data_IF_884454793628
#
_entry.id   IF_884454793628
#
_cell.length_a   1.000
_cell.length_b   1.000
_cell.length_c   1.000
_cell.angle_alpha   90.00
_cell.angle_beta   90.00
_cell.angle_gamma   90.00
#
_symmetry.space_group_name_H-M   'P 1'
#
loop_
_entity.id
_entity.type
_entity.pdbx_description
1 polymer ?
#
# COMPACT_ATOMS: atom_id res chain seq x y z
N UNK A 1 75.11 -56.48 67.94
CA UNK A 1 74.41 -55.73 67.93
C UNK A 1 74.34 -54.19 67.44
N UNK A 2 74.10 -53.60 66.16
CA UNK A 2 73.53 -52.60 65.76
C UNK A 2 73.33 -52.74 64.31
N UNK A 3 72.11 -53.34 63.93
CA UNK A 3 71.60 -52.91 62.32
C UNK A 3 71.00 -51.56 62.35
N UNK A 4 71.28 -50.49 61.97
CA UNK A 4 70.56 -49.13 61.50
C UNK A 4 69.61 -49.48 59.98
N UNK A 5 68.54 -48.99 60.63
CA UNK A 5 67.37 -49.10 60.18
C UNK A 5 67.69 -48.00 58.56
N UNK A 6 67.33 -48.39 57.23
CA UNK A 6 67.71 -47.43 56.49
C UNK A 6 65.87 -47.18 55.61
N UNK A 7 65.62 -46.01 56.39
CA UNK A 7 63.77 -45.51 55.81
C UNK A 7 63.74 -45.68 54.68
N UNK A 8 62.57 -45.84 53.78
CA UNK A 8 62.05 -45.35 52.40
C UNK A 8 61.63 -43.99 52.54
N UNK A 9 62.73 -43.58 52.01
CA UNK A 9 62.32 -42.48 51.65
C UNK A 9 62.03 -41.65 50.11
N UNK A 10 61.97 -42.90 49.23
CA UNK A 10 62.04 -42.51 47.87
C UNK A 10 60.55 -42.56 46.90
N UNK A 11 59.76 -43.30 47.76
CA UNK A 11 58.68 -43.91 47.13
C UNK A 11 57.52 -42.65 47.05
N UNK A 12 57.76 -41.88 47.74
CA UNK A 12 56.33 -40.72 47.97
C UNK A 12 56.35 -39.56 47.22
N UNK A 13 58.10 -39.06 47.13
CA UNK A 13 58.41 -38.13 45.89
C UNK A 13 58.30 -38.49 44.21
N UNK A 14 58.21 -39.98 43.46
CA UNK A 14 58.16 -40.14 42.58
C UNK A 14 56.51 -39.99 42.57
N UNK A 15 55.73 -40.56 43.61
CA UNK A 15 54.07 -40.32 43.30
C UNK A 15 53.95 -38.86 43.19
N UNK A 16 54.11 -37.80 43.45
CA UNK A 16 53.39 -36.70 43.79
C UNK A 16 54.53 -35.91 42.69
N UNK A 17 55.37 -36.25 41.56
CA UNK A 17 55.65 -35.78 40.44
C UNK A 17 55.07 -36.69 39.64
N UNK A 18 54.15 -37.80 39.82
CA UNK A 18 53.48 -38.28 38.78
C UNK A 18 52.30 -37.35 38.93
N UNK A 19 51.48 -36.99 39.59
CA UNK A 19 50.46 -36.44 40.22
C UNK A 19 50.34 -34.64 39.62
N UNK A 20 51.63 -34.05 39.83
CA UNK A 20 51.87 -32.76 38.90
C UNK A 20 51.48 -32.78 37.69
N UNK A 21 52.22 -33.87 36.99
CA UNK A 21 52.63 -34.21 35.40
C UNK A 21 50.85 -34.15 34.59
N UNK A 22 50.25 -35.07 35.87
CA UNK A 22 48.81 -35.33 34.79
C UNK A 22 47.53 -33.96 35.57
N UNK A 23 48.30 -33.06 36.42
CA UNK A 23 47.16 -31.88 37.11
C UNK A 23 47.15 -30.99 35.73
N UNK A 24 49.21 -30.70 35.30
CA UNK A 24 49.61 -29.81 34.29
C UNK A 24 48.93 -29.88 32.92
N UNK A 25 48.88 -31.46 32.82
CA UNK A 25 48.18 -31.54 31.51
C UNK A 25 46.35 -31.57 31.24
N UNK A 26 45.66 -31.82 32.31
CA UNK A 26 44.37 -31.33 32.48
C UNK A 26 44.45 -29.81 32.30
N UNK A 27 45.25 -28.71 32.82
CA UNK A 27 44.90 -28.04 33.03
C UNK A 27 45.60 -27.56 31.67
N UNK A 28 46.70 -27.90 31.30
CA UNK A 28 47.05 -27.80 29.68
C UNK A 28 45.41 -27.76 28.70
N UNK A 29 44.95 -29.04 28.81
CA UNK A 29 43.99 -29.20 27.38
C UNK A 29 42.69 -28.06 28.48
N UNK A 30 42.37 -27.89 29.31
CA UNK A 30 41.60 -26.60 29.88
C UNK A 30 41.42 -25.40 29.19
N UNK A 31 42.83 -24.80 29.62
CA UNK A 31 43.50 -23.56 28.48
C UNK A 31 43.43 -23.59 27.16
N UNK A 32 43.62 -24.88 26.49
CA UNK A 32 43.19 -24.92 25.20
C UNK A 32 41.80 -24.57 24.45
N UNK A 33 40.76 -25.66 25.05
CA UNK A 33 39.49 -25.16 25.09
C UNK A 33 39.01 -24.15 25.28
N UNK A 34 39.25 -23.37 26.46
CA UNK A 34 38.89 -21.61 26.83
C UNK A 34 40.02 -21.08 25.76
N UNK A 35 40.80 -21.30 25.30
CA UNK A 35 41.34 -20.24 23.65
C UNK A 35 40.63 -20.58 22.88
N UNK A 36 40.24 -21.86 22.47
CA UNK A 36 39.37 -21.91 21.22
C UNK A 36 37.85 -21.39 21.45
N UNK A 37 37.43 -21.40 23.11
CA UNK A 37 36.28 -20.63 22.96
C UNK A 37 36.22 -19.29 22.44
N UNK A 38 37.08 -18.91 22.88
CA UNK A 38 37.36 -17.34 23.24
C UNK A 38 37.67 -16.67 22.02
N UNK A 39 38.76 -17.67 20.59
CA UNK A 39 38.39 -17.26 18.99
C UNK A 39 37.01 -17.74 18.22
N UNK A 40 36.21 -18.57 19.30
CA UNK A 40 35.13 -18.45 18.60
C UNK A 40 33.80 -17.55 19.01
N UNK A 41 34.20 -17.24 20.26
CA UNK A 41 33.16 -15.56 20.76
C UNK A 41 34.02 -14.44 19.90
N UNK A 42 35.30 -14.19 19.96
CA UNK A 42 35.96 -13.24 18.95
C UNK A 42 35.59 -13.02 17.67
N UNK A 43 35.00 -14.23 16.66
CA UNK A 43 34.46 -14.50 15.19
C UNK A 43 32.97 -14.42 15.44
N UNK A 44 32.03 -14.19 16.62
CA UNK A 44 30.87 -14.09 16.40
C UNK A 44 30.58 -12.61 17.22
N UNK A 45 31.33 -11.84 17.80
CA UNK A 45 31.49 -10.77 17.86
C UNK A 45 31.51 -9.84 16.55
N UNK A 46 33.03 -10.18 15.71
CA UNK A 46 32.52 -9.41 15.22
C UNK A 46 31.89 -9.59 13.36
N UNK A 47 31.00 -10.51 13.53
CA UNK A 47 30.22 -10.89 12.85
C UNK A 47 29.00 -10.13 13.20
N UNK A 48 28.64 -10.08 14.76
CA UNK A 48 27.89 -9.39 15.16
C UNK A 48 27.62 -8.10 14.52
N UNK A 49 28.66 -7.46 14.85
CA UNK A 49 29.44 -5.76 14.52
C UNK A 49 29.07 -5.42 12.91
N UNK A 50 29.40 -6.25 12.43
CA UNK A 50 29.03 -6.16 10.70
C UNK A 50 27.76 -6.08 10.56
N UNK A 51 27.01 -7.10 11.06
CA UNK A 51 25.60 -6.87 10.60
C UNK A 51 24.85 -5.83 11.23
N UNK A 52 25.46 -5.43 12.86
CA UNK A 52 24.69 -4.61 13.22
C UNK A 52 25.00 -2.81 12.53
N UNK A 53 25.85 -2.70 11.88
CA UNK A 53 26.73 -1.75 11.36
C UNK A 53 25.79 -1.77 9.08
N UNK A 54 25.36 -2.93 8.60
CA UNK A 54 24.33 -3.16 7.67
C UNK A 54 22.99 -2.93 8.12
N UNK A 55 22.47 -2.99 9.51
CA UNK A 55 21.20 -2.57 9.66
C UNK A 55 21.25 -1.15 10.04
N UNK A 56 22.27 -0.70 10.48
CA UNK A 56 22.10 0.60 10.91
C UNK A 56 22.03 1.69 9.54
N UNK A 57 23.11 0.68 8.37
CA UNK A 57 22.96 1.92 6.89
C UNK A 57 21.58 1.33 6.25
N UNK A 58 21.43 0.72 6.23
CA UNK A 58 19.99 0.08 6.07
C UNK A 58 18.33 0.97 6.79
N UNK A 59 18.75 0.84 7.85
CA UNK A 59 17.83 2.17 8.46
C UNK A 59 18.06 3.50 8.24
N UNK A 60 19.22 4.00 7.71
CA UNK A 60 19.38 5.51 7.77
C UNK A 60 18.93 5.67 5.74
N UNK A 61 19.11 4.27 4.98
CA UNK A 61 18.90 4.66 3.61
C UNK A 61 17.19 4.97 3.49
N UNK A 62 16.57 3.82 4.73
CA UNK A 62 14.72 3.90 4.88
C UNK A 62 14.56 5.17 4.99
N UNK A 63 14.90 5.72 5.86
CA UNK A 63 14.77 7.12 6.70
C UNK A 63 14.67 8.01 5.72
N UNK A 64 15.97 7.89 4.68
CA UNK A 64 15.87 8.90 4.04
C UNK A 64 14.62 8.77 2.75
N UNK A 65 14.65 7.48 2.27
CA UNK A 65 13.70 7.77 1.18
C UNK A 65 12.75 7.60 2.05
N UNK A 66 11.51 7.38 2.79
CA UNK A 66 10.63 7.77 3.39
C UNK A 66 10.06 9.71 3.31
N UNK A 67 11.28 10.58 3.70
CA UNK A 67 11.37 11.73 3.83
C UNK A 67 11.42 12.06 2.15
N UNK A 68 11.68 11.72 1.09
CA UNK A 68 11.94 11.92 -0.23
C UNK A 68 10.88 11.03 -0.53
N UNK A 69 9.53 10.44 -0.28
CA UNK A 69 8.62 10.61 -0.82
C UNK A 69 7.69 11.45 -0.37
N UNK A 70 7.69 11.45 1.01
CA UNK A 70 6.89 12.84 2.06
C UNK A 70 7.42 14.05 0.93
N UNK A 71 8.23 14.62 0.69
CA UNK A 71 8.50 15.72 0.17
C UNK A 71 8.05 15.87 -1.59
N UNK A 72 8.14 14.41 -2.13
CA UNK A 72 7.41 14.37 -3.41
C UNK A 72 6.06 14.54 -3.08
N UNK A 73 5.55 13.83 -2.42
CA UNK A 73 3.88 14.21 -2.14
C UNK A 73 3.59 15.28 -2.08
N UNK A 74 4.28 15.90 -0.98
CA UNK A 74 3.88 17.47 -1.03
C UNK A 74 3.88 18.52 -2.14
N UNK A 75 4.63 18.22 -2.82
CA UNK A 75 5.50 18.74 -4.17
C UNK A 75 3.71 18.70 -5.16
N UNK A 76 4.13 17.36 -5.50
CA UNK A 76 2.74 16.80 -6.24
C UNK A 76 1.14 17.79 -5.65
N UNK A 77 1.24 17.84 -4.31
CA UNK A 77 -0.08 18.26 -3.61
C UNK A 77 -0.43 20.06 -4.20
N UNK A 78 0.91 20.62 -3.73
CA UNK A 78 1.01 22.15 -4.35
C UNK A 78 0.93 22.27 -6.00
N UNK A 79 1.48 21.29 -6.84
CA UNK A 79 1.07 21.54 -8.51
C UNK A 79 -0.51 21.23 -8.69
N UNK A 80 -1.16 20.53 -8.62
CA UNK A 80 -2.41 20.10 -8.29
C UNK A 80 -3.14 21.31 -7.86
N UNK A 81 -2.53 21.59 -6.69
CA UNK A 81 -3.90 23.04 -5.94
C UNK A 81 -3.43 24.20 -6.98
N UNK A 82 -2.56 24.52 -7.51
CA UNK A 82 -1.90 25.54 -8.16
C UNK A 82 -2.76 25.13 -9.77
N UNK A 83 -2.72 24.08 -10.58
CA UNK A 83 -3.41 23.92 -11.97
C UNK A 83 -5.12 23.86 -11.41
N UNK A 84 -5.63 23.63 -10.03
CA UNK A 84 -7.02 23.80 -9.96
C UNK A 84 -7.67 25.27 -10.16
N UNK A 85 -6.85 26.42 -9.38
CA UNK A 85 -6.68 27.39 -9.21
C UNK A 85 -6.57 27.77 -10.73
N UNK A 86 -6.07 27.79 -11.08
CA UNK A 86 -5.88 27.93 -12.63
C UNK A 86 -6.93 27.93 -13.64
N UNK A 87 -7.62 26.58 -13.26
CA UNK A 87 -8.98 26.47 -14.01
C UNK A 87 -9.71 27.12 -13.37
N UNK A 88 -9.93 27.27 -12.27
CA UNK A 88 -11.03 28.31 -11.83
C UNK A 88 -11.37 29.48 -12.54
N UNK A 89 -9.97 29.69 -12.64
CA UNK A 89 -10.01 31.41 -12.94
C UNK A 89 -10.01 31.23 -14.67
N UNK A 90 -9.88 30.47 -15.15
CA UNK A 90 -10.06 30.22 -16.71
C UNK A 90 -12.02 30.31 -16.22
N UNK A 91 -11.93 28.92 -15.79
CA UNK A 91 -13.91 28.94 -16.12
C UNK A 91 -14.67 29.99 -16.01
N UNK A 92 -14.35 30.98 -14.75
CA UNK A 92 -14.79 32.66 -14.06
C UNK A 92 -14.71 33.31 -15.34
N UNK A 93 -13.46 33.51 -15.83
CA UNK A 93 -12.72 34.20 -17.48
C UNK A 93 -14.34 34.41 -18.66
N UNK A 94 -14.37 32.68 -18.71
CA UNK A 94 -15.11 32.28 -19.97
C UNK A 94 -16.90 32.92 -19.37
N UNK A 95 -17.14 32.57 -18.24
CA UNK A 95 -18.77 32.62 -17.44
C UNK A 95 -18.78 34.40 -17.62
N UNK A 96 -17.99 34.97 -17.82
CA UNK A 96 -18.08 36.33 -17.64
C UNK A 96 -18.23 36.74 -19.18
N UNK A 97 -17.15 36.33 -20.22
CA UNK A 97 -16.97 36.56 -21.36
C UNK A 97 -18.65 36.19 -21.94
N UNK A 98 -19.34 35.03 -21.68
CA UNK A 98 -20.97 34.37 -21.79
C UNK A 98 -21.89 35.55 -21.40
N UNK A 99 -22.01 35.88 -19.98
CA UNK A 99 -22.31 36.93 -19.94
C UNK A 99 -22.11 38.11 -20.60
N UNK A 100 -21.41 38.88 -20.71
CA UNK A 100 -21.14 39.88 -21.63
C UNK A 100 -21.71 39.86 -23.16
N UNK A 101 -21.67 38.53 -23.60
CA UNK A 101 -22.16 38.46 -25.52
C UNK A 101 -23.67 39.11 -25.02
N UNK A 102 -24.12 37.85 -24.00
CA UNK A 102 -25.86 38.27 -23.72
C UNK A 102 -26.58 39.25 -23.41
N UNK A 103 -25.40 39.80 -22.71
CA UNK A 103 -25.77 41.63 -22.39
C UNK A 103 -25.88 42.29 -23.64
N UNK A 104 -25.03 41.88 -24.60
CA UNK A 104 -24.97 43.18 -25.98
C UNK A 104 -25.70 42.72 -26.84
N UNK A 105 -26.19 41.49 -26.69
CA UNK A 105 -27.45 40.65 -28.30
C UNK A 105 -28.88 41.34 -27.63
N UNK A 106 -29.37 41.31 -25.89
CA UNK A 106 -30.36 42.12 -25.63
C UNK A 106 -30.47 43.42 -25.89
N UNK A 107 -29.25 44.47 -26.63
CA UNK A 107 -29.27 45.51 -26.34
C UNK A 107 -29.67 45.93 -28.35
N UNK A 108 -29.75 45.24 -28.93
CA UNK A 108 -29.80 45.22 -30.60
C UNK A 108 -31.75 45.28 -30.93
N UNK A 109 -32.23 45.27 -29.69
CA UNK A 109 -33.87 45.18 -29.94
C UNK A 109 -33.97 46.04 -29.34
N UNK A 110 -34.30 47.77 -29.85
CA UNK A 110 -35.34 48.68 -29.80
C UNK A 110 -34.36 50.13 -30.95
N UNK A 111 -35.44 49.96 -31.15
CA UNK A 111 -35.56 51.38 -32.32
C UNK A 111 -35.00 50.88 -34.10
N UNK A 112 -35.92 50.53 -34.72
CA UNK A 112 -35.55 51.09 -36.08
C UNK A 112 -37.11 51.05 -36.90
N UNK A 113 -37.52 51.82 -37.01
CA UNK A 113 -37.89 53.32 -37.78
C UNK A 113 -37.70 52.69 -39.29
N UNK A 114 -38.45 53.04 -40.09
CA UNK A 114 -39.14 52.55 -41.52
C UNK A 114 -37.71 53.05 -42.45
N UNK A 115 -36.99 51.59 -43.03
CA UNK A 115 -36.30 51.40 -44.31
C UNK A 115 -36.43 50.35 -45.34
N UNK A 116 -37.05 50.82 -46.41
CA UNK A 116 -37.15 50.17 -47.62
C UNK A 116 -36.47 48.98 -48.11
N UNK A 117 -36.49 47.33 -48.01
CA UNK A 117 -35.84 46.24 -48.38
C UNK A 117 -35.91 46.30 -49.58
N UNK A 118 -35.86 46.91 -50.58
CA UNK A 118 -35.85 46.44 -52.17
C UNK A 118 -34.94 45.30 -52.95
N UNK A 119 -34.00 45.08 -51.85
CA UNK A 119 -33.19 44.04 -52.71
C UNK A 119 -32.73 43.01 -51.64
N UNK A 120 -33.38 42.32 -51.28
CA UNK A 120 -32.52 40.60 -50.47
C UNK A 120 -32.57 39.50 -51.36
N UNK A 121 -31.99 38.87 -51.71
CA UNK A 121 -31.94 37.77 -52.54
C UNK A 121 -33.16 36.66 -51.78
N UNK A 122 -33.90 36.41 -52.32
CA UNK A 122 -34.73 34.95 -51.76
C UNK A 122 -33.98 33.84 -51.28
N UNK A 123 -33.78 33.66 -49.95
CA UNK A 123 -33.16 32.35 -49.68
C UNK A 123 -33.78 31.59 -50.36
N UNK A 124 -33.66 30.31 -50.64
CA UNK A 124 -34.50 29.15 -51.01
C UNK A 124 -34.97 28.07 -49.76
N UNK A 125 -36.47 28.42 -49.78
CA UNK A 125 -37.19 27.39 -48.82
C UNK A 125 -36.49 26.11 -48.47
N UNK A 126 -35.84 25.50 -47.76
CA UNK A 126 -35.21 24.38 -47.05
C UNK A 126 -36.47 23.27 -46.75
N UNK A 127 -36.43 22.45 -48.01
CA UNK A 127 -37.84 21.65 -47.19
C UNK A 127 -37.14 20.74 -45.85
N UNK A 128 -38.49 20.86 -45.06
CA UNK A 128 -38.31 19.57 -43.83
C UNK A 128 -37.31 18.70 -43.52
N UNK A 129 -35.90 18.37 -44.05
CA UNK A 129 -35.30 17.63 -43.36
C UNK A 129 -34.18 17.51 -41.88
N UNK A 130 -34.00 17.24 -40.90
CA UNK A 130 -33.47 17.63 -39.69
C UNK A 130 -31.81 16.97 -40.49
N UNK A 131 -31.09 18.29 -40.58
CA UNK A 131 -29.86 17.82 -40.65
C UNK A 131 -29.54 17.29 -39.39
N UNK A 132 -28.90 16.28 -40.37
CA UNK A 132 -28.80 15.09 -38.90
C UNK A 132 -26.86 15.36 -38.78
N UNK A 133 -26.44 15.49 -38.21
CA UNK A 133 -25.15 16.46 -37.92
C UNK A 133 -23.82 14.52 -37.83
N UNK A 134 -24.57 13.98 -37.46
CA UNK A 134 -24.21 12.68 -37.39
C UNK A 134 -23.86 11.68 -38.72
N UNK A 135 -23.13 12.62 -39.41
CA UNK A 135 -22.38 11.89 -40.72
C UNK A 135 -21.06 12.99 -40.70
N UNK A 136 -20.55 12.91 -39.58
CA UNK A 136 -18.75 12.98 -39.53
C UNK A 136 -18.57 11.63 -39.28
N UNK A 137 -18.25 10.74 -40.57
CA UNK A 137 -17.28 9.35 -40.41
C UNK A 137 -16.72 9.46 -38.96
N UNK A 138 -16.91 8.24 -37.93
CA UNK A 138 -16.12 8.43 -36.69
C UNK A 138 -14.46 8.30 -37.31
N UNK A 139 -13.64 9.81 -37.42
CA UNK A 139 -12.67 9.53 -36.98
C UNK A 139 -11.79 8.80 -35.61
N UNK A 140 -10.96 8.11 -36.22
CA UNK A 140 -10.26 6.82 -35.87
C UNK A 140 -9.51 7.64 -33.90
N UNK A 141 -10.16 8.81 -33.94
CA UNK A 141 -9.97 8.78 -32.44
C UNK A 141 -11.03 9.08 -31.86
N UNK A 142 -11.95 8.90 -31.85
CA UNK A 142 -13.39 8.51 -31.07
C UNK A 142 -12.88 7.02 -30.76
N UNK A 143 -12.12 6.19 -31.40
CA UNK A 143 -11.94 4.72 -30.51
C UNK A 143 -10.73 4.87 -29.98
N UNK A 144 -10.05 5.95 -30.13
CA UNK A 144 -9.21 6.18 -29.35
C UNK A 144 -9.59 6.67 -27.94
N UNK A 145 -10.60 7.62 -27.65
CA UNK A 145 -10.94 8.28 -26.92
C UNK A 145 -11.61 7.24 -25.76
N UNK A 146 -12.72 6.69 -26.73
CA UNK A 146 -13.53 5.29 -26.08
C UNK A 146 -12.76 4.44 -25.57
N UNK A 147 -11.51 4.07 -26.15
CA UNK A 147 -10.49 2.97 -24.92
C UNK A 147 -10.03 3.84 -23.95
N UNK A 148 -9.66 4.90 -24.09
CA UNK A 148 -8.93 5.11 -23.21
C UNK A 148 -9.90 6.03 -22.40
N UNK A 149 -11.22 6.26 -22.65
CA UNK A 149 -11.99 6.45 -21.22
C UNK A 149 -12.43 5.29 -20.62
N UNK A 150 -12.15 4.08 -21.50
CA UNK A 150 -12.46 2.31 -20.96
C UNK A 150 -11.97 1.91 -20.02
N UNK A 151 -10.48 2.29 -20.66
CA UNK A 151 -9.26 1.92 -19.69
C UNK A 151 -8.98 3.00 -18.49
N UNK A 152 -9.52 4.12 -18.54
CA UNK A 152 -9.69 5.17 -17.35
C UNK A 152 -10.52 4.61 -16.35
N UNK A 153 -12.12 4.63 -16.93
CA UNK A 153 -13.03 3.80 -16.00
C UNK A 153 -13.39 2.35 -15.38
N UNK A 154 -11.61 1.57 -16.27
CA UNK A 154 -11.30 0.27 -15.75
C UNK A 154 -10.22 0.44 -14.73
N UNK A 155 -9.39 2.05 -14.66
CA UNK A 155 -8.48 2.23 -13.80
C UNK A 155 -8.92 2.64 -12.54
N UNK A 156 -10.09 3.89 -12.93
CA UNK A 156 -10.48 4.78 -11.98
C UNK A 156 -11.63 5.00 -12.09
N UNK A 157 -12.40 3.98 -12.50
CA UNK A 157 -13.92 4.44 -13.09
C UNK A 157 -14.69 3.31 -12.15
N UNK A 158 -14.38 2.39 -11.38
CA UNK A 158 -15.06 1.82 -10.20
C UNK A 158 -15.29 3.18 -9.45
N UNK A 159 -16.75 2.88 -8.86
CA UNK A 159 -17.33 4.06 -8.32
C UNK A 159 -17.61 4.02 -7.15
N UNK A 160 -15.95 3.56 -6.39
CA UNK A 160 -15.58 3.57 -4.85
C UNK A 160 -13.79 3.88 -4.97
N UNK A 161 -13.78 4.92 -4.98
CA UNK A 161 -12.08 5.39 -4.50
C UNK A 161 -11.73 4.41 -3.42
N UNK A 162 -10.22 4.04 -3.35
CA UNK A 162 -9.66 3.90 -2.45
C UNK A 162 -10.18 4.04 -0.87
N UNK A 163 -10.19 5.47 -0.69
CA UNK A 163 -10.27 6.29 0.15
C UNK A 163 -12.07 5.88 0.75
N UNK A 164 -12.85 5.90 -0.22
CA UNK A 164 -14.49 5.63 -0.20
C UNK A 164 -14.52 3.81 0.11
N UNK A 165 -13.66 3.08 -0.30
CA UNK A 165 -13.55 1.79 -0.12
C UNK A 165 -13.50 1.42 1.42
N UNK A 166 -11.85 2.15 1.85
CA UNK A 166 -11.35 2.03 3.35
C UNK A 166 -12.69 2.93 3.93
N UNK A 167 -13.26 3.51 3.81
CA UNK A 167 -14.56 4.23 4.87
C UNK A 167 -15.30 3.24 4.72
N UNK A 168 -15.88 2.47 3.54
CA UNK A 168 -16.88 2.10 3.63
C UNK A 168 -16.34 0.16 4.65
N UNK A 169 -14.92 0.40 4.05
CA UNK A 169 -14.73 -1.69 5.32
C UNK A 169 -14.60 -1.16 6.55
N UNK A 170 -14.45 0.63 6.81
CA UNK A 170 -14.17 0.72 8.84
C UNK A 170 -15.49 1.10 9.20
N UNK A 171 -16.67 1.59 8.59
CA UNK A 171 -17.77 1.96 9.17
C UNK A 171 -18.48 0.65 9.29
N UNK A 172 -18.74 -0.78 8.26
CA UNK A 172 -19.08 -2.20 8.47
C UNK A 172 -18.74 -3.41 9.61
N UNK A 173 -19.29 -3.54 10.10
CA UNK A 173 -18.88 -4.38 11.05
C UNK A 173 -19.62 -5.89 11.04
N UNK A 174 -19.17 -6.96 11.00
CA UNK A 174 -20.07 -8.09 11.01
C UNK A 174 -20.50 -8.19 12.71
N UNK A 175 -21.45 -8.37 13.08
CA UNK A 175 -22.03 -8.58 14.62
C UNK A 175 -23.11 -9.86 14.56
N UNK A 176 -23.53 -10.65 15.64
CA UNK A 176 -24.53 -10.99 16.10
C UNK A 176 -25.51 -11.18 15.47
N UNK A 177 -26.04 -9.59 15.29
CA UNK A 177 -27.52 -9.06 14.70
C UNK A 177 -27.45 -8.52 13.45
N UNK A 178 -26.30 -8.73 12.58
CA UNK A 178 -26.01 -8.74 11.19
C UNK A 178 -26.42 -9.63 10.11
N UNK A 179 -26.95 -9.22 9.42
CA UNK A 179 -27.28 -10.53 8.26
C UNK A 179 -25.85 -10.66 7.32
N UNK A 180 -24.91 -11.92 7.90
CA UNK A 180 -24.17 -12.27 6.79
C UNK A 180 -23.97 -12.07 5.59
N UNK A 181 -24.90 -12.56 5.09
CA UNK A 181 -25.05 -12.27 3.43
C UNK A 181 -25.39 -10.84 2.92
N UNK A 182 -25.83 -9.60 3.78
CA UNK A 182 -25.93 -8.48 3.43
C UNK A 182 -24.32 -8.03 3.88
N UNK A 183 -24.06 -8.66 4.29
CA UNK A 183 -22.41 -7.78 5.14
C UNK A 183 -21.57 -7.97 4.12
N UNK A 184 -21.65 -9.63 3.53
CA UNK A 184 -20.33 -9.61 2.78
C UNK A 184 -20.57 -8.90 1.27
N UNK A 185 -22.17 -8.83 0.74
CA UNK A 185 -21.94 -8.33 -0.74
C UNK A 185 -21.80 -7.37 -0.51
N UNK A 186 -21.60 -6.36 0.78
CA UNK A 186 -21.15 -4.70 0.54
C UNK A 186 -19.64 -4.79 0.96
N UNK A 187 -19.31 -5.24 1.98
CA UNK A 187 -17.43 -4.91 2.37
C UNK A 187 -16.83 -5.71 1.29
N UNK A 188 -17.21 -7.22 0.60
CA UNK A 188 -16.67 -7.56 -0.08
C UNK A 188 -15.86 -7.23 -1.39
N UNK A 189 -16.38 -6.37 -2.11
CA UNK A 189 -15.82 -5.58 -3.52
C UNK A 189 -15.31 -4.28 -2.84
N UNK A 190 -15.37 -3.97 -1.44
CA UNK A 190 -14.76 -2.55 -1.04
C UNK A 190 -13.36 -3.64 -0.70
N UNK A 191 -13.18 -4.41 -0.20
CA UNK A 191 -11.87 -5.26 0.60
C UNK A 191 -11.10 -5.77 -0.50
N UNK A 192 -11.94 -5.89 -2.15
CA UNK A 192 -11.51 -6.25 -3.38
C UNK A 192 -10.39 -5.21 -3.73
N UNK A 193 -11.01 -4.05 -3.61
CA UNK A 193 -10.44 -2.67 -4.22
C UNK A 193 -8.78 -2.19 -3.26
N UNK A 194 -8.98 -2.49 -1.90
CA UNK A 194 -8.23 -2.30 -0.44
C UNK A 194 -7.21 -2.84 -1.15
N UNK A 195 -7.40 -4.08 -1.59
CA UNK A 195 -6.60 -5.02 -1.71
C UNK A 195 -5.93 -5.20 -2.54
N UNK A 196 -6.53 -5.09 -3.83
CA UNK A 196 -6.61 -5.90 -4.81
C UNK A 196 -6.61 -7.65 -5.22
N UNK A 197 -5.58 -7.88 -5.25
CA UNK A 197 -5.27 -9.40 -5.19
C UNK A 197 -4.21 -9.72 -4.04
N UNK A 198 -4.14 -8.81 -3.05
CA UNK A 198 -3.28 -9.68 -1.63
C UNK A 198 -4.03 -10.92 -1.01
N UNK A 199 -4.66 -12.31 -1.24
CA UNK A 199 -5.36 -12.88 -0.04
C UNK A 199 -5.24 -12.65 1.28
N UNK A 200 -3.87 -12.79 1.65
CA UNK A 200 -3.29 -12.02 2.88
C UNK A 200 -3.94 -11.28 3.47
N UNK A 201 -4.01 -9.76 3.14
CA UNK A 201 -4.04 -8.84 3.28
C UNK A 201 -5.98 -8.55 3.32
N UNK A 202 -6.65 -9.25 2.40
CA UNK A 202 -8.30 -9.56 2.61
C UNK A 202 -8.59 -10.27 3.28
N UNK A 203 -8.02 -11.26 4.17
CA UNK A 203 -8.28 -11.86 4.80
C UNK A 203 -8.18 -11.02 6.29
N UNK A 204 -6.87 -10.55 6.64
CA UNK A 204 -6.58 -9.57 7.74
C UNK A 204 -7.52 -8.35 7.78
N UNK A 205 -7.65 -7.72 6.97
CA UNK A 205 -9.18 -6.52 7.10
C UNK A 205 -10.41 -7.81 7.21
N UNK A 206 -10.94 -8.46 6.41
CA UNK A 206 -11.64 -8.81 6.54
C UNK A 206 -11.99 -9.20 8.78
N UNK A 207 -10.90 -9.54 8.67
CA UNK A 207 -11.06 -10.59 10.36
C UNK A 207 -10.89 -9.27 11.02
N UNK A 208 -10.28 -8.48 10.54
CA UNK A 208 -10.53 -6.59 11.50
C UNK A 208 -12.23 -6.42 11.72
N UNK A 209 -12.81 -6.58 10.66
CA UNK A 209 -14.54 -6.15 10.64
C UNK A 209 -15.53 -7.25 11.42
N UNK A 210 -14.63 -8.31 11.93
CA UNK A 210 -15.83 -9.32 12.73
C UNK A 210 -15.61 -9.27 14.19
N UNK A 211 -16.64 -8.49 14.44
CA UNK A 211 -17.04 -8.89 15.79
C UNK A 211 -16.08 -9.98 17.17
N UNK A 212 -15.98 -9.41 17.89
CA UNK A 212 -15.22 -10.78 19.25
C UNK A 212 -15.78 -11.85 19.67
N UNK A 213 -17.16 -11.76 19.06
CA UNK A 213 -18.47 -12.79 19.20
C UNK A 213 -17.90 -13.95 18.55
N UNK A 214 -18.22 -13.78 17.35
CA UNK A 214 -18.05 -14.45 15.94
C UNK A 214 -15.97 -14.34 15.56
N UNK A 215 -15.46 -13.94 15.93
CA UNK A 215 -13.65 -13.64 15.58
C UNK A 215 -13.28 -14.88 16.63
N UNK A 216 -13.49 -15.34 17.58
CA UNK A 216 -13.13 -15.78 19.08
C UNK A 216 -13.53 -17.58 17.99
N UNK A 217 -14.34 -17.89 17.12
CA UNK A 217 -14.03 -19.07 16.33
C UNK A 217 -13.33 -18.98 14.91
N UNK A 218 -12.71 -18.39 15.09
CA UNK A 218 -11.84 -18.03 13.73
C UNK A 218 -10.57 -17.88 13.93
N UNK A 219 -9.49 -18.96 14.28
CA UNK A 219 -8.02 -19.09 14.50
C UNK A 219 -7.60 -18.67 13.09
N UNK A 220 -6.35 -18.35 13.10
CA UNK A 220 -5.36 -17.32 12.16
C UNK A 220 -4.93 -18.87 11.58
N UNK A 221 -5.30 -19.30 10.02
CA UNK A 221 -4.70 -20.57 9.34
C UNK A 221 -3.37 -19.52 8.56
N UNK A 222 -2.35 -20.13 8.44
CA UNK A 222 -1.63 -19.93 7.61
C UNK A 222 -1.33 -20.58 5.46
N UNK A 223 -2.14 -19.71 5.28
CA UNK A 223 -1.34 -20.24 3.86
C UNK A 223 -2.81 -20.27 3.17
N UNK A 224 -3.78 -19.76 4.20
CA UNK A 224 -5.06 -19.87 3.46
C UNK A 224 -5.57 -18.79 2.35
N UNK A 225 -6.32 -19.81 1.51
CA UNK A 225 -7.04 -18.42 0.62
C UNK A 225 -7.98 -17.65 0.96
N UNK A 226 -8.88 -16.75 0.25
CA UNK A 226 -9.63 -15.79 0.75
C UNK A 226 -11.08 -16.47 0.76
N UNK A 227 -10.83 -17.33 -0.60
CA UNK A 227 -12.34 -17.92 -0.60
C UNK A 227 -12.72 -19.35 0.49
N UNK A 228 -11.33 -20.30 1.15
CA UNK A 228 -11.40 -20.85 2.40
C UNK A 228 -12.28 -19.97 3.70
N UNK A 229 -11.33 -18.96 4.00
CA UNK A 229 -11.86 -17.76 4.82
C UNK A 229 -12.89 -17.48 4.71
N UNK A 230 -13.85 -17.15 3.63
CA UNK A 230 -15.05 -16.75 3.00
C UNK A 230 -16.41 -17.65 3.51
N UNK A 231 -15.72 -19.33 3.48
CA UNK A 231 -16.74 -20.25 3.67
C UNK A 231 -16.61 -20.58 5.02
N UNK A 232 -15.63 -20.39 5.69
CA UNK A 232 -15.59 -20.94 7.15
C UNK A 232 -16.59 -19.86 7.89
N UNK A 233 -16.07 -18.85 7.52
CA UNK A 233 -16.74 -17.10 8.03
C UNK A 233 -18.31 -17.69 7.84
N UNK A 234 -18.77 -18.15 6.91
CA UNK A 234 -20.10 -18.02 6.63
C UNK A 234 -20.82 -19.05 7.49
N UNK A 235 -19.45 -20.25 7.75
CA UNK A 235 -19.92 -21.62 8.71
C UNK A 235 -20.59 -21.44 9.91
N UNK A 236 -19.81 -19.93 10.31
CA UNK A 236 -19.38 -19.46 11.72
C UNK A 236 -20.71 -18.38 12.07
N UNK A 237 -21.28 -17.63 11.01
CA UNK A 237 -22.09 -16.72 10.96
C UNK A 237 -23.43 -17.06 10.85
N UNK A 238 -23.36 -18.32 10.67
CA UNK A 238 -24.92 -18.83 10.15
C UNK A 238 -25.57 -20.06 11.46
#
# INVERSE_FOLDING_TARGET
MNSRDSQPLNDTSGNDIGQLQQEVMTSKNSLNALADEHNKLAAALSQKEAELARIKQSLDTESRHRIEQAVACEQLKAEISMKCEQLAVKEASLYKRHMELQTDSSRTESTIGQISLRNIPKIPSFDDHPISFNHAEPDGNIDIWDNLRQSLSKQFGGTESLSMALDKVYSMRLTDKSDFNSFIQQVLPAIKIVTSDNSKLAIVILRKQIDTSIRKYLPEIANETFEQFEQRLKSQAN
#
